data_IF_041197404532
#
_entry.id   IF_041197404532
#
_cell.length_a   1.000
_cell.length_b   1.000
_cell.length_c   1.000
_cell.angle_alpha   90.00
_cell.angle_beta   90.00
_cell.angle_gamma   90.00
#
_symmetry.space_group_name_H-M   'P 1'
#
loop_
_entity.id
_entity.type
_entity.pdbx_description
1 polymer ?
#
# COMPACT_ATOMS: atom_id res chain seq x y z
N UNK A 1 6.29 -25.37 -22.02
CA UNK A 1 6.16 -24.64 -20.62
C UNK A 1 6.91 -24.02 -20.40
N UNK A 2 6.55 -22.59 -19.60
CA UNK A 2 7.36 -21.40 -19.09
C UNK A 2 6.57 -21.77 -17.65
N UNK A 3 7.92 -21.35 -16.37
CA UNK A 3 6.95 -22.04 -15.16
C UNK A 3 7.66 -20.62 -14.67
N UNK A 4 6.15 -20.27 -13.87
CA UNK A 4 6.45 -19.02 -12.71
C UNK A 4 6.11 -19.88 -11.48
N UNK A 5 7.08 -18.90 -10.83
CA UNK A 5 7.03 -19.12 -9.11
C UNK A 5 7.03 -18.51 -8.75
N UNK A 6 5.44 -18.48 -7.82
CA UNK A 6 5.00 -17.54 -7.02
C UNK A 6 5.14 -18.15 -5.22
N UNK A 7 6.45 -17.12 -4.61
CA UNK A 7 6.52 -17.28 -3.19
C UNK A 7 5.95 -16.51 -2.24
N UNK A 8 5.12 -16.93 -1.41
CA UNK A 8 4.39 -16.28 -0.69
C UNK A 8 2.71 -16.39 -1.02
N UNK A 9 1.72 -16.83 -0.70
CA UNK A 9 0.25 -16.61 -1.26
C UNK A 9 -0.47 -15.94 -0.25
N UNK A 10 -0.64 -14.90 0.40
CA UNK A 10 -1.21 -14.37 1.10
C UNK A 10 -2.58 -13.60 0.46
N UNK A 11 -2.71 -12.92 1.35
CA UNK A 11 -4.35 -12.06 1.37
C UNK A 11 -4.81 -11.25 -0.30
N UNK A 12 -3.24 -10.49 -0.30
CA UNK A 12 -3.50 -9.78 -1.90
C UNK A 12 -3.19 -10.94 -3.01
N UNK A 13 -3.21 -12.21 -3.17
CA UNK A 13 -2.61 -12.74 -4.12
C UNK A 13 -3.80 -13.82 -4.98
N UNK A 14 -5.30 -13.82 -4.82
CA UNK A 14 -6.03 -14.70 -5.18
C UNK A 14 -6.43 -14.28 -6.67
N UNK A 15 -6.58 -12.63 -6.95
CA UNK A 15 -6.25 -12.10 -8.56
C UNK A 15 -5.25 -13.04 -9.05
N UNK A 16 -4.08 -12.44 -8.44
CA UNK A 16 -3.00 -13.03 -9.28
C UNK A 16 -2.81 -14.56 -9.69
N UNK A 17 -3.53 -14.85 -8.56
CA UNK A 17 -3.19 -16.53 -9.02
C UNK A 17 -4.61 -16.95 -9.95
N UNK A 18 -5.47 -16.35 -9.59
CA UNK A 18 -6.99 -16.67 -11.19
C UNK A 18 -6.29 -16.48 -12.23
N UNK A 19 -5.79 -14.85 -12.38
CA UNK A 19 -5.47 -14.52 -13.44
C UNK A 19 -4.43 -15.60 -14.66
N UNK A 20 -3.22 -15.89 -13.45
CA UNK A 20 -1.99 -16.75 -14.26
C UNK A 20 -2.68 -18.16 -15.09
N UNK A 21 -3.65 -18.77 -13.81
CA UNK A 21 -4.23 -19.76 -14.26
C UNK A 21 -5.46 -19.84 -15.25
N UNK A 22 -6.10 -18.42 -15.57
CA UNK A 22 -7.00 -18.54 -16.83
C UNK A 22 -6.07 -18.27 -18.18
N UNK A 23 -4.67 -17.80 -17.89
CA UNK A 23 -4.03 -17.76 -18.99
C UNK A 23 -3.13 -18.80 -19.37
N UNK A 24 -3.16 -19.98 -18.40
CA UNK A 24 -2.29 -20.94 -18.91
C UNK A 24 -1.96 -21.67 -19.61
N UNK A 25 -3.06 -21.87 -20.39
CA UNK A 25 -3.33 -22.66 -21.88
C UNK A 25 -3.08 -21.70 -22.85
N UNK A 26 -3.63 -21.06 -22.72
CA UNK A 26 -2.89 -19.50 -23.87
C UNK A 26 -1.56 -19.14 -23.88
N UNK A 27 -0.71 -19.22 -22.47
CA UNK A 27 0.30 -18.51 -22.43
C UNK A 27 1.60 -19.74 -22.07
N UNK A 28 1.04 -20.81 -22.55
CA UNK A 28 1.99 -22.11 -21.67
C UNK A 28 2.60 -22.18 -20.75
N UNK A 29 2.17 -21.58 -19.68
CA UNK A 29 2.79 -21.59 -18.61
C UNK A 29 1.73 -22.40 -17.63
N UNK A 30 2.83 -22.84 -16.61
CA UNK A 30 2.34 -23.48 -15.21
C UNK A 30 2.95 -22.82 -13.88
N UNK A 31 2.04 -22.92 -12.87
CA UNK A 31 2.13 -21.85 -11.52
C UNK A 31 2.83 -22.77 -10.98
N UNK A 32 3.60 -22.52 -9.90
CA UNK A 32 4.20 -23.22 -8.93
C UNK A 32 3.97 -22.09 -7.31
N UNK A 33 3.35 -22.20 -6.46
CA UNK A 33 3.41 -21.99 -5.30
C UNK A 33 3.83 -22.21 -3.99
N UNK A 34 4.32 -21.34 -3.60
CA UNK A 34 5.36 -21.59 -2.24
C UNK A 34 5.31 -20.43 -1.67
N UNK A 35 4.76 -21.66 -0.06
CA UNK A 35 4.14 -20.62 0.92
C UNK A 35 4.34 -21.86 2.05
N UNK A 36 4.79 -20.93 3.51
CA UNK A 36 4.86 -22.08 4.74
C UNK A 36 3.17 -22.39 5.35
N UNK A 37 2.12 -22.16 4.49
CA UNK A 37 0.97 -22.31 4.89
C UNK A 37 0.24 -22.31 3.90
N UNK A 38 -0.40 -23.41 3.41
CA UNK A 38 -1.01 -23.64 2.03
C UNK A 38 -2.41 -24.25 1.89
N UNK A 39 -2.76 -24.24 3.23
CA UNK A 39 -3.97 -24.90 3.67
C UNK A 39 -5.52 -23.97 3.61
N UNK A 40 -5.30 -22.02 3.60
CA UNK A 40 -6.67 -22.00 2.48
C UNK A 40 -6.47 -21.17 1.24
N UNK A 41 -5.47 -22.22 0.75
CA UNK A 41 -5.59 -22.58 -0.96
C UNK A 41 -7.36 -23.01 -1.45
N UNK A 42 -8.05 -22.98 -2.17
CA UNK A 42 -9.16 -23.76 -2.19
C UNK A 42 -8.84 -24.61 -2.65
N UNK A 43 -9.49 -25.38 -2.35
CA UNK A 43 -9.17 -26.84 -3.25
C UNK A 43 -9.64 -26.79 -4.71
N UNK A 44 -10.45 -25.83 -5.34
CA UNK A 44 -10.58 -25.99 -6.76
C UNK A 44 -9.86 -25.55 -7.27
N UNK A 45 -9.19 -24.32 -6.75
CA UNK A 45 -7.77 -23.82 -7.38
C UNK A 45 -6.18 -25.23 -7.51
N UNK A 46 -6.09 -25.19 -6.13
CA UNK A 46 -5.37 -26.43 -5.94
C UNK A 46 -5.14 -27.41 -6.85
N UNK A 47 -6.66 -27.70 -7.63
CA UNK A 47 -6.49 -29.05 -8.16
C UNK A 47 -6.39 -28.70 -9.87
N UNK A 48 -5.97 -26.95 -9.84
CA UNK A 48 -5.91 -26.92 -11.32
C UNK A 48 -4.47 -27.39 -12.26
N UNK A 49 -4.52 -28.39 -13.05
CA UNK A 49 -3.41 -29.32 -13.98
C UNK A 49 -2.09 -28.32 -14.17
N UNK A 50 -2.36 -27.01 -14.30
CA UNK A 50 -1.33 -25.99 -14.37
C UNK A 50 -0.77 -25.39 -12.93
N UNK A 51 -1.29 -25.68 -11.96
CA UNK A 51 -0.58 -25.34 -10.91
C UNK A 51 -0.19 -26.47 -9.43
N UNK A 52 0.71 -26.46 -9.21
CA UNK A 52 1.80 -26.87 -8.43
C UNK A 52 2.08 -26.50 -6.90
N UNK A 53 2.05 -26.94 -5.63
CA UNK A 53 2.02 -26.41 -4.73
C UNK A 53 3.14 -26.73 -3.35
N UNK A 54 4.10 -26.09 -3.21
CA UNK A 54 4.80 -26.45 -2.51
C UNK A 54 5.08 -25.44 -0.75
N UNK A 55 4.68 -26.89 0.17
CA UNK A 55 4.37 -25.99 1.53
C UNK A 55 5.79 -26.13 2.05
N UNK A 56 6.49 -24.99 2.52
CA UNK A 56 7.64 -24.70 3.17
C UNK A 56 7.86 -23.44 3.39
N UNK A 57 9.11 -22.95 4.52
CA UNK A 57 9.21 -21.56 4.86
C UNK A 57 10.27 -21.19 3.23
N UNK A 58 10.17 -20.02 3.20
CA UNK A 58 11.20 -19.47 2.62
C UNK A 58 12.48 -19.20 2.53
N UNK A 59 12.81 -19.48 4.38
CA UNK A 59 13.90 -19.50 4.97
C UNK A 59 14.55 -20.67 4.75
N UNK A 60 13.73 -21.53 4.57
CA UNK A 60 14.46 -22.62 4.12
C UNK A 60 15.63 -22.79 2.53
N UNK A 61 16.25 -22.36 2.34
CA UNK A 61 17.46 -22.23 1.51
C UNK A 61 17.48 -23.22 0.57
N UNK A 62 17.92 -24.67 0.71
CA UNK A 62 17.70 -25.69 -0.33
C UNK A 62 15.95 -26.12 -1.17
N UNK A 63 15.34 -25.66 -0.10
CA UNK A 63 13.98 -25.85 -0.76
C UNK A 63 14.08 -24.51 -1.68
N UNK A 64 13.95 -23.24 -1.52
CA UNK A 64 13.84 -22.44 -1.66
C UNK A 64 14.83 -22.43 -3.35
N UNK A 65 15.97 -22.57 -3.27
CA UNK A 65 16.56 -22.86 -4.27
C UNK A 65 16.83 -23.66 -5.69
N UNK A 66 15.95 -24.90 -5.02
CA UNK A 66 15.33 -25.88 -5.80
C UNK A 66 14.44 -25.69 -6.76
N UNK A 67 13.61 -24.32 -6.02
CA UNK A 67 12.06 -24.44 -6.38
C UNK A 67 12.74 -22.76 -7.44
N UNK A 68 13.56 -22.32 -7.29
CA UNK A 68 14.04 -20.64 -7.79
C UNK A 68 14.54 -21.60 -9.44
N UNK A 69 15.06 -22.68 -9.16
CA UNK A 69 16.43 -23.14 -10.11
C UNK A 69 15.10 -23.58 -11.24
N UNK A 70 13.76 -23.67 -10.84
CA UNK A 70 12.76 -24.79 -11.60
C UNK A 70 12.25 -23.88 -12.31
N UNK A 71 12.11 -22.35 -12.08
CA UNK A 71 11.72 -21.41 -12.83
C UNK A 71 12.25 -20.81 -13.87
N UNK A 72 11.23 -20.11 -14.81
CA UNK A 72 11.78 -19.12 -15.80
C UNK A 72 11.38 -17.51 -15.12
N UNK A 73 10.36 -17.65 -14.03
CA UNK A 73 10.62 -16.22 -13.36
C UNK A 73 9.74 -16.16 -12.06
N UNK A 74 10.36 -15.22 -11.06
CA UNK A 74 9.88 -15.45 -9.57
C UNK A 74 8.88 -14.46 -9.62
N UNK A 75 7.84 -14.50 -8.75
CA UNK A 75 7.28 -13.30 -8.16
C UNK A 75 6.75 -13.26 -6.67
N UNK A 76 7.77 -12.49 -6.00
CA UNK A 76 7.54 -12.51 -4.37
C UNK A 76 7.03 -11.62 -3.64
N UNK A 77 5.67 -12.29 -3.07
CA UNK A 77 5.12 -11.44 -2.23
C UNK A 77 4.96 -11.74 -0.83
N UNK A 78 6.62 -11.75 -0.37
CA UNK A 78 6.53 -12.21 0.87
C UNK A 78 6.50 -10.51 1.34
N UNK A 79 7.08 -10.18 3.06
CA UNK A 79 7.70 -9.31 4.19
C UNK A 79 8.76 -8.50 3.38
N UNK A 80 8.83 -7.22 3.38
CA UNK A 80 9.82 -6.58 2.26
C UNK A 80 11.25 -6.89 2.79
N UNK A 81 11.61 -7.18 4.51
CA UNK A 81 13.11 -7.52 4.74
C UNK A 81 13.46 -9.07 4.09
N UNK A 82 12.14 -10.19 3.44
CA UNK A 82 12.29 -10.93 2.87
C UNK A 82 12.42 -11.15 1.36
N UNK A 83 12.16 -10.12 0.91
CA UNK A 83 12.89 -10.45 -0.69
C UNK A 83 14.11 -9.99 -1.22
N UNK A 84 15.20 -9.74 -0.18
CA UNK A 84 16.73 -9.73 -0.88
C UNK A 84 17.12 -11.66 -1.00
N UNK A 85 16.33 -12.54 0.35
CA UNK A 85 17.09 -13.42 0.11
C UNK A 85 16.24 -14.00 -1.08
N UNK A 86 15.05 -14.25 -1.78
CA UNK A 86 14.84 -14.32 -3.16
C UNK A 86 15.62 -13.86 -4.65
N UNK A 87 16.16 -12.59 -4.07
CA UNK A 87 16.33 -11.57 -5.21
C UNK A 87 17.64 -12.26 -4.97
N UNK A 88 19.00 -12.58 -4.24
CA UNK A 88 20.08 -13.52 -3.83
C UNK A 88 20.31 -14.41 -4.81
N UNK A 89 19.20 -15.75 -4.43
CA UNK A 89 19.16 -16.31 -5.24
C UNK A 89 18.87 -16.31 -6.61
N UNK A 90 18.08 -15.56 -6.98
CA UNK A 90 17.84 -15.14 -8.77
C UNK A 90 18.38 -14.88 -9.22
N UNK A 91 19.35 -14.00 -8.75
CA UNK A 91 20.66 -13.16 -9.09
C UNK A 91 21.63 -14.75 -9.51
N UNK A 92 21.84 -15.13 -8.72
CA UNK A 92 22.63 -16.65 -8.64
C UNK A 92 22.09 -17.48 -10.05
N UNK A 93 20.81 -17.96 -9.77
CA UNK A 93 20.64 -18.65 -10.50
C UNK A 93 20.01 -18.04 -11.75
N UNK A 94 20.31 -17.28 -12.26
CA UNK A 94 20.16 -15.97 -13.74
C UNK A 94 18.43 -16.12 -13.59
N UNK A 95 17.47 -15.50 -13.11
CA UNK A 95 15.66 -15.90 -12.99
C UNK A 95 15.36 -13.93 -13.10
N UNK A 96 14.75 -14.00 -13.51
CA UNK A 96 13.92 -12.38 -13.30
C UNK A 96 13.13 -12.61 -12.14
N UNK A 97 13.05 -11.32 -11.56
CA UNK A 97 12.08 -10.97 -10.30
C UNK A 97 11.11 -9.97 -10.52
N UNK A 98 9.91 -10.46 -9.90
CA UNK A 98 9.39 -9.37 -10.04
C UNK A 98 8.02 -9.05 -8.54
N UNK A 99 7.97 -8.50 -7.99
CA UNK A 99 7.90 -8.21 -6.63
C UNK A 99 6.90 -6.32 -6.23
N UNK A 100 5.92 -6.37 -5.60
CA UNK A 100 4.86 -5.15 -5.31
C UNK A 100 5.64 -4.35 -4.40
N UNK A 101 6.60 -4.86 -3.31
CA UNK A 101 7.53 -4.19 -2.44
C UNK A 101 8.27 -2.67 -3.09
N UNK A 102 8.96 -1.75 -2.45
CA UNK A 102 9.57 -0.62 -2.96
C UNK A 102 11.60 -1.38 -2.94
N UNK A 103 11.54 -0.72 -3.90
CA UNK A 103 13.54 -0.69 -3.89
C UNK A 103 14.15 -0.83 -2.42
N UNK A 104 14.38 -1.66 -1.77
CA UNK A 104 15.56 -1.62 -0.60
C UNK A 104 17.02 -1.08 -1.21
N UNK A 105 17.82 -0.60 -0.48
CA UNK A 105 19.29 -0.12 -0.62
C UNK A 105 19.93 -1.37 -1.39
N UNK A 106 19.46 -2.45 -0.49
CA UNK A 106 20.59 -4.08 -0.97
C UNK A 106 20.25 -4.43 -2.12
N UNK A 107 18.87 -4.16 -2.74
CA UNK A 107 18.55 -4.98 -3.93
C UNK A 107 18.74 -3.61 -4.89
N UNK A 108 19.23 -2.60 -4.57
CA UNK A 108 19.45 -1.30 -5.48
C UNK A 108 20.91 -1.53 -5.45
N UNK A 109 21.85 -1.88 -5.36
CA UNK A 109 23.31 -2.15 -4.54
C UNK A 109 23.09 -3.86 -6.05
N UNK A 110 22.54 -4.43 -6.50
CA UNK A 110 22.67 -5.30 -7.76
C UNK A 110 22.30 -4.84 -8.47
N UNK A 111 22.14 -3.61 -9.06
CA UNK A 111 21.22 -3.26 -10.53
C UNK A 111 22.68 -3.33 -11.46
N UNK A 112 24.30 -3.16 -11.26
CA UNK A 112 25.13 -3.39 -12.15
C UNK A 112 24.86 -5.21 -12.49
N UNK A 113 24.91 -6.04 -11.44
CA UNK A 113 24.97 -7.70 -11.86
C UNK A 113 23.99 -7.93 -12.71
N UNK A 114 22.74 -7.39 -11.80
CA UNK A 114 21.67 -7.87 -12.80
C UNK A 114 21.64 -7.09 -14.14
N UNK A 115 21.44 -6.08 -14.42
CA UNK A 115 22.09 -5.42 -15.97
C UNK A 115 23.13 -6.67 -16.80
N UNK A 116 24.33 -6.80 -16.44
CA UNK A 116 25.27 -7.63 -16.69
C UNK A 116 24.91 -8.82 -16.87
N UNK A 117 23.85 -9.61 -16.00
CA UNK A 117 23.35 -10.45 -16.58
C UNK A 117 21.85 -10.68 -17.72
N UNK A 118 21.55 -9.63 -17.81
CA UNK A 118 20.45 -9.16 -18.94
C UNK A 118 19.18 -9.79 -17.93
N UNK A 119 18.98 -9.60 -16.78
CA UNK A 119 18.05 -9.89 -16.08
C UNK A 119 17.42 -8.75 -15.62
N UNK A 120 15.63 -9.07 -15.28
CA UNK A 120 14.95 -7.94 -14.95
C UNK A 120 14.33 -8.21 -13.44
N UNK A 121 14.57 -6.93 -12.57
CA UNK A 121 14.29 -7.41 -11.07
C UNK A 121 13.08 -6.03 -10.53
N UNK A 122 11.91 -6.43 -11.20
CA UNK A 122 10.70 -5.37 -11.63
C UNK A 122 10.27 -4.96 -10.26
N UNK A 123 10.52 -4.26 -9.29
CA UNK A 123 9.60 -3.64 -8.16
C UNK A 123 8.45 -3.07 -8.33
N UNK A 124 8.01 -2.71 -6.85
CA UNK A 124 7.20 -1.40 -6.97
C UNK A 124 5.86 -1.86 -7.83
N UNK A 125 5.62 -2.84 -8.04
CA UNK A 125 4.28 -3.40 -8.87
C UNK A 125 3.16 -4.24 -8.37
N UNK A 126 2.69 -3.53 -7.16
CA UNK A 126 1.61 -3.19 -6.45
C UNK A 126 0.57 -2.02 -7.13
N UNK A 127 -0.05 -1.56 -6.27
CA UNK A 127 -1.29 -0.30 -6.23
C UNK A 127 -0.36 0.93 -5.83
N UNK A 128 0.13 1.22 -4.56
CA UNK A 128 0.99 1.91 -3.82
C UNK A 128 1.96 1.53 -3.06
N UNK A 129 2.93 0.82 -3.87
CA UNK A 129 3.93 1.59 -5.19
C UNK A 129 3.24 0.65 -6.53
N UNK A 130 2.80 1.54 -7.46
CA UNK A 130 2.66 0.56 -8.39
C UNK A 130 2.01 1.24 -9.38
N UNK A 131 0.41 0.54 -9.73
CA UNK A 131 -0.67 1.47 -9.98
C UNK A 131 -0.18 3.50 -10.02
N UNK A 132 -0.11 3.76 -9.06
CA UNK A 132 0.39 5.32 -8.66
C UNK A 132 1.19 5.80 -9.63
N UNK A 133 2.90 4.85 -9.90
CA UNK A 133 3.77 4.84 -10.67
C UNK A 133 3.28 5.47 -12.44
N UNK A 134 2.54 4.38 -12.72
CA UNK A 134 2.30 3.79 -13.85
C UNK A 134 1.51 5.19 -14.39
N UNK A 135 0.04 5.06 -13.67
CA UNK A 135 -1.21 6.35 -13.97
C UNK A 135 -0.27 7.73 -13.71
N UNK A 136 0.20 8.06 -12.59
CA UNK A 136 1.10 9.23 -13.05
C UNK A 136 2.04 10.00 -13.71
N UNK A 137 2.64 8.43 -14.64
CA UNK A 137 3.61 8.94 -15.35
C UNK A 137 2.91 8.48 -17.14
N UNK A 138 2.08 8.15 -17.13
CA UNK A 138 0.88 8.10 -18.27
C UNK A 138 0.46 9.26 -18.12
N UNK A 139 -0.17 9.88 -17.68
CA UNK A 139 -0.80 11.30 -17.59
C UNK A 139 0.58 12.33 -17.84
N UNK A 140 1.28 12.26 -16.97
CA UNK A 140 2.38 13.02 -17.42
C UNK A 140 2.94 13.26 -18.67
N UNK A 141 3.09 12.11 -19.15
CA UNK A 141 3.97 11.88 -20.34
C UNK A 141 2.73 12.25 -21.44
N UNK A 142 1.33 12.03 -21.43
CA UNK A 142 0.68 12.68 -22.01
C UNK A 142 0.19 14.18 -22.09
N UNK A 143 0.62 15.10 -20.88
CA UNK A 143 0.62 16.41 -20.85
C UNK A 143 1.88 16.97 -21.55
N UNK A 144 3.11 16.35 -20.94
CA UNK A 144 4.64 16.56 -21.39
C UNK A 144 4.55 16.49 -23.35
N UNK A 145 3.66 16.01 -24.02
CA UNK A 145 4.03 15.22 -25.26
C UNK A 145 2.99 16.25 -26.08
N UNK A 146 1.69 17.41 -25.39
CA UNK A 146 1.17 18.05 -25.58
C UNK A 146 1.86 19.51 -25.72
N UNK A 147 3.21 19.49 -25.05
CA UNK A 147 3.63 20.45 -24.67
C UNK A 147 3.51 21.28 -23.34
N UNK A 148 2.93 20.58 -22.40
CA UNK A 148 3.05 21.38 -20.57
C UNK A 148 4.00 20.96 -19.90
N UNK A 149 4.34 21.51 -19.54
CA UNK A 149 5.34 21.84 -18.19
C UNK A 149 4.38 21.33 -17.09
N UNK A 150 5.02 20.38 -16.42
CA UNK A 150 4.46 20.25 -14.92
C UNK A 150 4.56 20.75 -13.97
N UNK A 151 3.97 21.72 -13.02
CA UNK A 151 4.36 21.98 -11.84
C UNK A 151 3.75 21.85 -10.77
N UNK A 152 2.65 21.19 -10.61
CA UNK A 152 2.16 20.64 -9.53
C UNK A 152 1.87 18.90 -9.81
N UNK A 153 2.17 18.63 -8.65
CA UNK A 153 1.90 16.54 -8.80
C UNK A 153 1.39 16.05 -7.31
N UNK A 154 0.11 15.81 -7.26
CA UNK A 154 -0.72 15.24 -5.99
C UNK A 154 -0.67 14.15 -6.22
N UNK A 155 -0.42 13.11 -5.29
CA UNK A 155 -1.38 11.28 -5.59
C UNK A 155 -1.76 11.02 -4.30
N UNK A 156 -2.89 10.40 -4.15
CA UNK A 156 -3.31 9.95 -3.13
C UNK A 156 -4.21 8.69 -3.31
N UNK A 157 -3.80 7.59 -2.16
CA UNK A 157 -4.07 6.46 -2.55
C UNK A 157 -4.81 5.92 -1.10
N UNK A 158 -6.15 5.52 -1.07
CA UNK A 158 -6.35 4.51 0.42
C UNK A 158 -7.05 3.33 -0.16
N UNK A 159 -6.44 2.14 0.50
CA UNK A 159 -7.75 1.01 1.00
C UNK A 159 -8.46 1.35 1.93
N UNK A 160 -9.88 0.85 1.57
CA UNK A 160 -11.05 1.01 2.45
C UNK A 160 -11.57 0.39 2.17
N UNK A 161 -13.46 0.26 3.05
CA UNK A 161 -14.66 -0.67 2.45
C UNK A 161 -15.07 0.06 1.83
N UNK A 162 -16.24 -0.40 0.89
CA UNK A 162 -16.67 0.09 -0.20
C UNK A 162 -18.13 0.88 0.37
N UNK A 163 -18.60 1.77 -0.40
CA UNK A 163 -19.72 2.98 -0.03
C UNK A 163 -20.68 2.35 0.59
N UNK A 164 -21.40 0.83 0.13
CA UNK A 164 -22.64 0.54 0.40
C UNK A 164 -22.35 -0.49 1.88
N UNK A 165 -20.91 -0.64 2.21
CA UNK A 165 -21.16 -1.18 3.45
C UNK A 165 -20.76 -0.20 4.53
N UNK A 166 -21.18 -0.28 6.29
CA UNK A 166 -21.24 1.06 6.75
C UNK A 166 -20.63 -0.39 8.37
N UNK A 167 -19.63 -0.37 8.02
CA UNK A 167 -18.94 -1.76 8.94
C UNK A 167 -18.96 -1.23 10.28
N UNK A 168 -18.65 0.32 10.85
CA UNK A 168 -17.74 0.82 11.95
C UNK A 168 -18.52 2.17 12.09
N UNK A 169 -17.93 2.97 13.16
CA UNK A 169 -17.84 4.25 12.87
C UNK A 169 -16.75 4.84 12.50
N UNK A 170 -15.80 3.90 12.27
CA UNK A 170 -14.23 4.10 11.69
C UNK A 170 -14.30 4.42 10.01
N UNK A 171 -15.30 3.36 9.35
CA UNK A 171 -15.46 3.60 7.61
C UNK A 171 -14.26 2.98 7.82
N UNK A 172 -13.82 1.74 8.57
CA UNK A 172 -12.12 1.05 8.25
C UNK A 172 -12.62 -0.10 8.62
N UNK A 173 -11.81 -1.39 7.70
CA UNK A 173 -11.49 -2.54 7.98
C UNK A 173 -10.09 -2.71 7.23
N UNK A 174 -9.54 -4.02 7.73
CA UNK A 174 -8.62 -4.34 7.51
C UNK A 174 -8.47 -5.21 5.84
N UNK A 175 -7.94 -4.83 4.91
CA UNK A 175 -8.23 -5.17 3.33
C UNK A 175 -6.69 -5.74 3.53
N UNK A 176 -6.01 -5.79 3.76
CA UNK A 176 -4.58 -6.06 3.31
C UNK A 176 -4.06 -6.24 5.02
N UNK A 177 -2.28 -6.12 4.61
CA UNK A 177 -1.55 -6.77 6.13
C UNK A 177 -1.78 -5.74 7.40
N UNK A 178 -2.70 -5.94 8.92
CA UNK A 178 -2.69 -4.96 9.75
C UNK A 178 -1.07 -4.19 10.37
N UNK A 179 -0.34 -5.30 10.19
CA UNK A 179 0.86 -4.31 11.00
C UNK A 179 1.09 -3.53 9.99
N UNK A 180 1.42 -3.32 9.23
CA UNK A 180 1.87 -2.29 8.09
C UNK A 180 0.80 -0.98 8.45
N UNK A 181 -0.74 -1.23 8.70
CA UNK A 181 -1.66 -0.09 8.93
C UNK A 181 -1.10 0.57 10.05
N UNK A 182 -0.95 -0.31 11.14
CA UNK A 182 -0.11 0.18 12.67
C UNK A 182 0.82 1.13 12.86
N UNK A 183 1.54 0.59 11.92
CA UNK A 183 3.15 0.97 11.97
C UNK A 183 3.40 2.19 10.69
N UNK A 184 1.94 2.25 10.14
CA UNK A 184 2.00 3.61 8.69
C UNK A 184 2.45 4.72 9.56
N UNK A 185 3.40 5.63 8.62
CA UNK A 185 4.14 6.78 8.73
C UNK A 185 5.66 6.74 9.63
N UNK A 186 5.35 5.73 10.56
CA UNK A 186 6.65 5.10 11.42
C UNK A 186 8.09 5.58 10.30
N UNK A 187 9.35 5.60 11.27
CA UNK A 187 10.83 5.48 10.36
C UNK A 187 11.10 6.68 10.05
N UNK A 188 10.82 7.91 10.46
CA UNK A 188 11.23 8.95 9.93
C UNK A 188 10.06 10.51 9.72
N UNK A 189 10.47 11.31 9.61
CA UNK A 189 9.22 12.53 9.21
C UNK A 189 8.65 12.26 7.52
N UNK A 190 7.90 12.84 7.33
CA UNK A 190 7.14 12.88 5.67
C UNK A 190 7.88 13.77 5.20
N UNK A 191 8.02 14.12 3.69
CA UNK A 191 8.80 14.81 3.45
C UNK A 191 7.98 15.38 1.99
N UNK A 192 7.92 16.24 2.03
CA UNK A 192 7.49 16.34 0.21
C UNK A 192 7.50 18.16 0.00
N UNK A 193 7.65 19.13 -1.41
CA UNK A 193 7.68 20.13 -1.70
C UNK A 193 6.16 20.81 -1.87
N UNK A 194 5.65 21.65 -1.32
CA UNK A 194 4.67 22.53 -1.37
C UNK A 194 4.60 24.09 -1.92
N UNK A 195 4.37 24.48 -2.83
CA UNK A 195 5.08 25.85 -3.42
C UNK A 195 5.99 26.18 -3.56
N UNK A 196 7.13 25.31 -3.46
CA UNK A 196 8.44 25.77 -3.62
C UNK A 196 9.01 25.43 -2.30
N UNK A 197 8.24 25.57 -1.45
CA UNK A 197 8.99 25.33 -0.22
C UNK A 197 8.63 23.33 0.25
N UNK A 198 10.07 23.24 0.69
CA UNK A 198 10.05 21.85 2.00
C UNK A 198 9.11 22.14 2.82
N UNK A 199 8.32 20.71 3.01
CA UNK A 199 7.41 20.01 4.35
C UNK A 199 8.17 19.11 4.96
N UNK A 200 8.17 19.03 6.39
CA UNK A 200 8.81 18.09 6.76
C UNK A 200 7.26 17.75 8.53
N UNK A 201 6.98 16.55 7.97
CA UNK A 201 6.01 16.24 9.44
C UNK A 201 6.35 14.80 9.86
N UNK A 202 7.15 15.27 11.29
CA UNK A 202 6.94 14.52 12.23
C UNK A 202 6.23 13.22 12.32
N UNK A 203 6.27 12.40 12.52
CA UNK A 203 5.16 11.07 12.80
C UNK A 203 4.55 11.70 13.87
N UNK A 204 4.64 11.65 14.88
CA UNK A 204 3.34 12.55 16.02
C UNK A 204 2.91 13.59 15.62
N UNK A 205 2.47 14.25 14.64
CA UNK A 205 1.96 15.38 13.91
C UNK A 205 1.21 14.84 12.76
N UNK A 206 1.45 13.81 12.13
CA UNK A 206 1.14 13.46 10.28
C UNK A 206 -0.27 13.49 10.61
N UNK A 207 -0.84 12.45 11.46
CA UNK A 207 -2.75 12.86 11.35
C UNK A 207 -3.03 13.91 11.56
N UNK A 208 -2.45 14.54 12.20
CA UNK A 208 -2.92 16.17 12.51
C UNK A 208 -3.08 16.95 11.26
N UNK A 209 -1.96 16.91 10.28
CA UNK A 209 -2.22 18.02 9.01
C UNK A 209 -2.69 16.31 7.60
N UNK A 210 -4.18 17.00 7.43
CA UNK A 210 -4.88 16.38 6.10
C UNK A 210 -5.20 17.25 5.35
N UNK A 211 -5.51 17.09 4.00
CA UNK A 211 -6.20 17.28 3.13
C UNK A 211 -7.35 16.92 2.62
N UNK A 212 -8.44 17.57 2.13
CA UNK A 212 -9.54 16.82 1.63
C UNK A 212 -9.93 17.14 0.22
N UNK A 213 -10.44 15.86 0.22
CA UNK A 213 -10.40 15.40 -1.07
C UNK A 213 -12.32 14.91 -1.47
N UNK A 214 -12.66 15.45 -2.45
CA UNK A 214 -13.96 14.72 -3.01
C UNK A 214 -14.05 13.76 -4.49
N UNK A 215 -14.64 12.70 -4.50
CA UNK A 215 -14.70 12.05 -5.26
C UNK A 215 -16.40 12.14 -5.46
N UNK A 216 -17.07 12.42 -7.08
CA UNK A 216 -18.10 11.89 -7.41
C UNK A 216 -18.77 10.73 -7.19
N UNK A 217 -19.73 10.14 -6.79
CA UNK A 217 -20.45 9.07 -6.57
C UNK A 217 -19.87 8.37 -5.37
N UNK A 218 -18.15 8.59 -4.89
CA UNK A 218 -17.95 8.18 -3.37
C UNK A 218 -17.40 8.63 -2.11
N UNK A 219 -17.98 10.30 -2.45
CA UNK A 219 -18.00 11.01 -1.45
C UNK A 219 -16.83 12.00 -0.83
N UNK A 220 -16.53 12.28 0.11
CA UNK A 220 -15.61 13.11 0.90
C UNK A 220 -14.55 11.90 1.67
N UNK A 221 -13.16 12.43 1.23
CA UNK A 221 -11.90 11.64 1.76
C UNK A 221 -11.02 12.76 3.00
N UNK A 222 -10.53 12.40 3.40
CA UNK A 222 -9.19 12.84 4.00
C UNK A 222 -7.76 12.29 3.81
N UNK A 223 -6.42 12.74 3.77
CA UNK A 223 -5.22 11.95 3.47
C UNK A 223 -4.24 13.20 4.10
N UNK A 224 -3.53 12.47 4.23
CA UNK A 224 -2.30 12.88 5.41
C UNK A 224 -0.76 12.25 4.51
N UNK A 225 0.05 12.82 4.69
CA UNK A 225 1.19 12.58 4.19
C UNK A 225 1.63 11.82 3.78
N UNK A 226 2.32 10.64 2.98
CA UNK A 226 3.35 9.42 3.02
C UNK A 226 4.17 9.40 2.79
N UNK A 227 5.18 9.12 3.54
CA UNK A 227 6.68 9.06 4.18
C UNK A 227 7.51 10.22 3.11
N UNK A 228 8.31 9.36 2.40
CA UNK A 228 9.36 10.54 1.71
C UNK A 228 8.61 10.74 -0.04
N UNK A 229 8.49 11.55 -0.25
CA UNK A 229 7.75 12.16 -1.44
C UNK A 229 8.82 12.79 -2.10
N UNK A 230 9.92 12.81 -2.07
CA UNK A 230 10.72 13.70 -3.00
C UNK A 230 12.12 12.52 -3.38
N UNK A 231 12.01 11.16 -3.02
CA UNK A 231 12.68 10.26 -3.83
C UNK A 231 12.33 10.08 -4.96
N UNK A 232 10.95 10.31 -5.30
CA UNK A 232 10.25 10.09 -6.73
C UNK A 232 10.64 11.55 -7.32
N UNK A 233 11.16 12.63 -7.20
CA UNK A 233 11.27 13.79 -8.13
C UNK A 233 12.43 13.77 -9.07
N UNK A 234 13.52 13.23 -9.04
CA UNK A 234 13.92 13.11 -10.26
C UNK A 234 13.39 11.80 -11.39
N UNK A 235 12.96 10.21 -10.66
CA UNK A 235 12.26 9.39 -11.22
C UNK A 235 11.26 9.73 -12.12
N UNK A 236 10.39 11.02 -11.61
CA UNK A 236 9.65 11.43 -12.73
C UNK A 236 9.45 12.54 -13.47
N UNK A 237 11.08 12.80 -13.66
CA UNK A 237 11.04 14.47 -14.06
C UNK A 237 10.22 15.48 -13.48
N UNK A 238 10.51 15.83 -12.32
CA UNK A 238 9.67 16.72 -11.81
C UNK A 238 10.79 17.56 -10.74
N UNK A 239 12.01 17.94 -11.11
CA UNK A 239 12.87 18.64 -10.81
C UNK A 239 12.50 20.46 -10.19
N UNK A 240 11.83 20.54 -11.31
CA UNK A 240 10.94 22.12 -11.29
C UNK A 240 9.52 22.00 -11.17
N UNK A 241 9.41 21.21 -10.46
CA UNK A 241 8.23 21.39 -10.27
C UNK A 241 7.34 21.98 -8.59
N UNK A 242 6.90 22.57 -8.20
CA UNK A 242 6.58 23.43 -7.14
C UNK A 242 5.78 22.69 -5.97
N UNK A 243 4.92 21.25 -6.49
CA UNK A 243 4.49 20.94 -5.65
C UNK A 243 4.84 19.33 -5.95
N UNK A 244 5.14 18.58 -5.09
CA UNK A 244 5.30 17.14 -5.38
C UNK A 244 4.69 16.54 -4.10
N UNK A 245 3.90 15.90 -3.62
CA UNK A 245 3.14 15.40 -2.60
C UNK A 245 2.33 13.87 -2.98
N UNK A 246 2.96 12.79 -1.84
CA UNK A 246 1.90 11.81 -1.86
C UNK A 246 1.25 11.35 -0.89
N UNK A 247 -0.08 10.92 -0.79
CA UNK A 247 -0.24 10.79 0.82
C UNK A 247 -1.31 9.55 0.53
N UNK A 248 -1.34 9.12 1.57
CA UNK A 248 -2.70 8.09 2.03
C UNK A 248 -4.27 8.07 2.13
N UNK A 249 -4.93 8.19 1.75
CA UNK A 249 -6.38 8.63 1.93
C UNK A 249 -7.18 7.32 2.61
N UNK A 250 -8.32 8.19 3.49
CA UNK A 250 -9.33 7.67 4.59
C UNK A 250 -10.80 8.55 4.82
N UNK A 251 -11.96 7.65 4.93
CA UNK A 251 -12.65 8.54 5.07
C UNK A 251 -12.62 9.76 6.07
N UNK A 252 -13.53 10.50 5.78
CA UNK A 252 -13.52 11.70 7.22
C UNK A 252 -13.45 11.55 8.39
N UNK A 253 -12.57 11.97 9.15
CA UNK A 253 -12.67 12.11 10.74
C UNK A 253 -11.66 10.61 11.00
N UNK A 254 -11.12 9.88 9.86
CA UNK A 254 -9.72 8.38 10.15
C UNK A 254 -8.70 9.13 11.19
N UNK A 255 -8.50 10.05 10.50
CA UNK A 255 -6.61 10.58 10.58
C UNK A 255 -7.03 11.20 12.68
N UNK A 256 -7.53 12.35 12.53
CA UNK A 256 -8.00 12.84 14.10
C UNK A 256 -8.13 11.62 15.04
N UNK A 257 -9.50 10.95 14.68
CA UNK A 257 -9.45 9.45 15.71
C UNK A 257 -8.04 8.47 16.05
N UNK A 258 -7.52 8.30 14.79
CA UNK A 258 -5.88 7.60 14.78
C UNK A 258 -5.08 8.50 15.79
N UNK A 259 -4.30 9.68 15.17
CA UNK A 259 -3.92 10.54 15.95
C UNK A 259 -3.99 10.28 17.68
N UNK A 260 -4.80 9.80 18.11
CA UNK A 260 -4.88 9.66 19.68
C UNK A 260 -4.14 8.60 19.89
N UNK A 261 -4.18 7.12 19.44
CA UNK A 261 -3.36 6.10 19.23
C UNK A 261 -1.71 6.52 19.17
N UNK A 262 -2.18 7.57 18.07
CA UNK A 262 -0.07 8.03 18.63
C UNK A 262 0.24 9.02 19.62
N UNK A 263 -0.88 9.94 20.02
CA UNK A 263 -0.44 10.91 20.97
C UNK A 263 -0.71 9.90 22.38
N UNK A 264 -1.35 8.60 22.31
CA UNK A 264 -0.63 7.60 23.60
C UNK A 264 0.43 6.25 23.35
N UNK A 265 1.25 6.65 22.46
CA UNK A 265 2.07 5.79 22.49
C UNK A 265 2.20 4.42 21.60
N UNK A 266 0.62 3.87 21.21
CA UNK A 266 -0.21 2.66 21.13
C UNK A 266 0.75 2.33 20.20
N UNK A 267 0.40 3.11 18.93
CA UNK A 267 1.60 2.30 18.28
C UNK A 267 3.17 2.27 17.79
N UNK A 268 3.74 2.38 19.24
CA UNK A 268 5.09 2.49 19.32
C UNK A 268 5.51 0.78 19.33
N UNK A 269 6.58 0.64 18.26
CA UNK A 269 7.14 -0.93 18.47
C UNK A 269 8.42 -1.17 18.59
N UNK A 270 9.17 -0.04 19.51
CA UNK A 270 10.25 0.34 19.99
C UNK A 270 10.75 -0.55 21.01
N UNK A 271 9.79 -1.50 22.20
CA UNK A 271 9.48 -1.72 23.44
C UNK A 271 8.59 -2.82 23.67
N UNK A 272 8.70 -3.81 24.39
CA UNK A 272 7.62 -4.78 25.12
C UNK A 272 6.99 -4.41 26.34
N UNK A 273 5.73 -5.27 26.27
CA UNK A 273 5.04 -4.75 27.56
C UNK A 273 5.18 -6.44 28.10
N UNK A 274 5.98 -5.99 29.25
CA UNK A 274 5.71 -7.43 30.10
C UNK A 274 4.19 -8.24 30.83
N UNK A 275 4.13 -9.54 30.52
CA UNK A 275 3.02 -9.67 30.80
C UNK A 275 1.74 -9.71 30.19
N UNK A 276 2.09 -9.22 29.09
CA UNK A 276 0.83 -8.45 28.10
C UNK A 276 -0.75 -9.48 28.12
N UNK A 277 -0.46 -10.63 28.15
CA UNK A 277 -1.35 -11.50 28.17
C UNK A 277 -2.68 -11.65 29.11
N UNK A 278 -1.77 -11.21 29.92
CA UNK A 278 -2.61 -11.21 31.37
C UNK A 278 -3.52 -9.70 31.61
N UNK A 279 -3.45 -9.03 30.59
CA UNK A 279 -3.85 -7.42 30.70
C UNK A 279 -5.36 -7.29 30.18
N UNK A 280 -5.95 -7.06 30.69
CA UNK A 280 -7.80 -6.21 29.84
C UNK A 280 -7.04 -5.08 28.98
N UNK A 281 -8.10 -4.75 27.98
CA UNK A 281 -7.97 -4.31 27.21
C UNK A 281 -7.84 -2.46 28.14
N UNK A 282 -8.34 -2.38 29.08
CA UNK A 282 -8.93 -1.15 30.20
C UNK A 282 -7.38 -1.15 30.66
N UNK A 283 -6.70 -2.52 31.26
CA UNK A 283 -5.68 -2.41 31.99
C UNK A 283 -4.50 -1.96 31.34
N UNK A 284 -4.75 -2.07 29.73
CA UNK A 284 -3.15 -1.38 28.48
C UNK A 284 -3.30 -0.47 28.32
N UNK A 285 -4.86 0.19 28.17
CA UNK A 285 -4.85 1.78 28.18
C UNK A 285 -4.21 2.06 29.35
N UNK A 286 -4.25 1.88 30.29
CA UNK A 286 -3.77 2.56 31.33
C UNK A 286 -2.70 3.01 31.45
N UNK A 287 -1.75 1.96 31.58
CA UNK A 287 -0.21 2.06 31.51
C UNK A 287 0.31 3.16 30.34
N UNK A 288 -0.43 4.30 29.49
CA UNK A 288 0.04 5.11 28.85
C UNK A 288 -0.79 6.51 29.46
N UNK A 289 -1.48 6.39 30.84
CA UNK A 289 -2.32 7.32 31.49
C UNK A 289 -1.46 7.85 32.54
N UNK A 290 -1.38 9.29 33.20
CA UNK A 290 -0.88 9.69 34.34
C UNK A 290 -1.38 8.80 35.50
N UNK A 291 -0.84 8.75 36.78
CA UNK A 291 -1.34 7.85 37.68
C UNK A 291 -2.73 9.12 38.42
N UNK A 292 -3.37 8.23 38.41
CA UNK A 292 -4.80 9.09 39.52
C UNK A 292 -5.33 7.86 40.59
N UNK A 293 -5.09 8.07 41.66
CA UNK A 293 -5.74 7.00 42.03
C UNK A 293 -7.93 7.15 42.57
N UNK A 294 -8.32 7.87 41.91
CA UNK A 294 -10.12 8.14 41.75
C UNK A 294 -9.93 8.36 40.47
N UNK A 295 -10.05 8.71 39.44
CA UNK A 295 -10.18 9.05 38.43
C UNK A 295 -10.24 7.37 37.31
N UNK A 296 -11.38 7.36 36.92
CA UNK A 296 -11.66 6.24 35.83
C UNK A 296 -10.55 6.38 34.72
N UNK A 297 -10.28 5.03 33.91
CA UNK A 297 -9.50 5.54 32.83
C UNK A 297 -10.08 6.03 31.53
N UNK A 298 -11.69 6.13 31.71
CA UNK A 298 -12.30 7.02 30.73
C UNK A 298 -11.43 8.24 31.13
N UNK A 299 -11.71 8.98 32.07
CA UNK A 299 -12.04 9.74 32.64
C UNK A 299 -10.67 10.72 32.03
N UNK A 300 -9.50 9.86 32.39
CA UNK A 300 -7.84 10.48 32.41
C UNK A 300 -7.84 10.36 31.25
N UNK A 301 -8.12 9.44 29.95
CA UNK A 301 -7.52 9.45 28.62
C UNK A 301 -8.95 10.62 28.24
N UNK A 302 -9.57 11.27 28.44
CA UNK A 302 -10.47 12.41 28.27
C UNK A 302 -9.92 13.56 28.34
N UNK A 303 -9.94 13.50 29.97
CA UNK A 303 -8.58 14.80 30.50
C UNK A 303 -7.42 14.92 29.83
N UNK A 304 -6.29 13.61 29.63
CA UNK A 304 -5.29 13.91 28.61
C UNK A 304 -5.25 14.19 27.57
N UNK A 305 -6.37 14.16 26.62
CA UNK A 305 -6.27 14.39 25.22
C UNK A 305 -7.02 15.41 24.70
N UNK A 306 -7.82 15.92 25.81
CA UNK A 306 -8.87 17.12 25.77
C UNK A 306 -10.22 16.64 25.17
N UNK A 307 -10.62 15.45 25.24
CA UNK A 307 -11.83 14.72 24.31
C UNK A 307 -13.08 15.10 24.98
N UNK A 308 -14.11 15.67 24.15
CA UNK A 308 -15.51 15.70 25.37
C UNK A 308 -16.06 14.39 25.36
N UNK A 309 -17.19 13.82 26.19
CA UNK A 309 -18.08 13.04 26.35
C UNK A 309 -18.97 13.08 24.86
N UNK A 310 -19.50 13.35 24.10
CA UNK A 310 -20.09 13.82 23.21
C UNK A 310 -19.22 13.66 21.84
N UNK A 311 -18.04 13.61 21.95
CA UNK A 311 -17.38 14.05 20.40
C UNK A 311 -17.29 12.43 19.87
N UNK A 312 -17.16 12.23 18.26
CA UNK A 312 -17.77 10.90 17.86
C UNK A 312 -16.28 10.52 18.06
N UNK A 313 -14.91 11.23 18.37
CA UNK A 313 -13.97 10.34 18.63
C UNK A 313 -14.05 9.72 19.94
N UNK A 314 -14.41 10.05 21.20
CA UNK A 314 -15.00 9.10 21.84
C UNK A 314 -15.50 8.22 21.87
N UNK A 315 -16.80 7.92 20.89
CA UNK A 315 -17.65 7.19 20.26
C UNK A 315 -16.78 5.97 19.10
N UNK A 316 -15.63 6.16 18.61
CA UNK A 316 -14.72 5.60 17.59
C UNK A 316 -14.22 4.63 18.56
N UNK A 317 -13.76 5.31 19.87
CA UNK A 317 -12.90 4.40 21.03
C UNK A 317 -13.50 3.71 21.88
N UNK A 318 -14.88 3.88 21.94
CA UNK A 318 -15.52 3.03 22.94
C UNK A 318 -16.29 1.85 22.32
N UNK A 319 -16.55 2.13 20.45
CA UNK A 319 -17.09 0.71 19.65
C UNK A 319 -15.60 -0.12 19.81
N UNK A 320 -14.20 -0.05 19.83
CA UNK A 320 -13.16 -0.74 19.84
C UNK A 320 -13.32 -1.54 21.51
N UNK A 321 -13.98 -1.09 22.39
CA UNK A 321 -13.84 -1.83 23.77
C UNK A 321 -12.49 -1.86 24.33
N UNK A 322 -12.09 -0.75 24.52
CA UNK A 322 -10.96 -0.11 25.05
C UNK A 322 -10.88 -0.47 26.47
N UNK A 323 -11.85 0.01 27.35
CA UNK A 323 -12.12 0.39 28.40
C UNK A 323 -12.97 -0.60 29.21
N UNK A 324 -12.62 -1.87 28.16
CA UNK A 324 -13.50 -3.63 28.89
C UNK A 324 -12.79 -3.91 29.99
N UNK A 325 -12.85 -4.59 30.96
CA UNK A 325 -12.53 -5.39 31.99
C UNK A 325 -12.51 -6.68 31.54
N UNK A 326 -13.34 -7.15 30.47
CA UNK A 326 -13.28 -8.36 30.12
C UNK A 326 -13.24 -9.16 28.93
N UNK A 327 -12.34 -8.09 28.13
CA UNK A 327 -11.67 -8.13 26.99
C UNK A 327 -10.11 -7.90 27.50
N UNK A 328 -9.49 -9.41 27.23
CA UNK A 328 -8.40 -9.88 27.30
C UNK A 328 -7.11 -9.89 26.26
N UNK A 329 -5.70 -9.31 26.24
CA UNK A 329 -5.25 -9.52 25.58
C UNK A 329 -4.63 -10.92 25.26
N UNK A 330 -4.23 -11.61 24.10
CA UNK A 330 -3.37 -12.66 24.11
C UNK A 330 -2.14 -12.61 23.97
N UNK A 331 -1.48 -11.65 23.36
CA UNK A 331 -0.22 -12.25 22.75
C UNK A 331 0.92 -11.54 23.92
N UNK A 332 1.74 -12.71 24.30
CA UNK A 332 2.64 -12.19 25.26
C UNK A 332 4.00 -11.67 25.12
N UNK A 333 4.21 -10.44 25.93
CA UNK A 333 5.19 -9.84 25.68
C UNK A 333 5.18 -8.74 24.65
N UNK A 334 4.01 -8.39 23.76
CA UNK A 334 3.95 -7.88 22.63
C UNK A 334 4.37 -6.11 22.53
N UNK A 335 4.47 -5.97 21.90
CA UNK A 335 4.55 -4.19 22.00
C UNK A 335 3.39 -3.37 22.04
N UNK A 336 3.57 -1.92 21.92
CA UNK A 336 2.43 -1.44 21.89
C UNK A 336 1.46 -1.78 20.68
N UNK A 337 2.04 -1.20 20.01
CA UNK A 337 1.85 -2.02 18.03
C UNK A 337 1.24 -3.15 18.17
N UNK A 338 2.05 -3.97 18.60
CA UNK A 338 1.48 -5.47 18.26
C UNK A 338 -0.14 -5.88 19.24
N UNK A 339 0.16 -5.18 20.17
CA UNK A 339 -1.19 -5.10 21.54
C UNK A 339 -2.40 -4.22 20.88
N UNK A 340 -2.30 -3.33 20.21
CA UNK A 340 -3.00 -2.25 19.37
C UNK A 340 -3.77 -3.27 18.04
N UNK A 341 -2.74 -3.42 17.79
CA UNK A 341 -3.35 -5.06 16.35
C UNK A 341 -4.56 -5.62 16.50
N UNK A 342 -3.85 -6.27 17.84
CA UNK A 342 -4.70 -7.66 18.25
C UNK A 342 -5.83 -6.68 18.63
N UNK A 343 -6.07 -5.78 19.51
CA UNK A 343 -7.44 -4.83 19.53
C UNK A 343 -8.13 -4.78 18.20
N UNK A 344 -7.74 -3.78 17.16
CA UNK A 344 -7.87 -3.69 16.01
C UNK A 344 -8.63 -4.83 15.08
N UNK A 345 -8.19 -5.98 15.32
CA UNK A 345 -8.30 -7.06 13.83
C UNK A 345 -9.73 -7.68 14.77
N UNK A 346 -9.88 -7.77 16.35
CA UNK A 346 -11.07 -8.36 16.63
C UNK A 346 -11.99 -7.55 15.99
N UNK A 347 -11.94 -6.36 15.55
CA UNK A 347 -13.27 -5.73 15.65
C UNK A 347 -13.40 -4.82 13.62
N UNK A 348 -12.05 -4.59 13.09
CA UNK A 348 -11.52 -4.42 11.61
C UNK A 348 -11.62 -5.68 10.70
N UNK A 349 -11.23 -7.21 11.32
CA UNK A 349 -11.59 -8.09 10.13
C UNK A 349 -12.85 -7.98 9.25
N UNK A 350 -12.33 -8.06 7.81
CA UNK A 350 -13.18 -7.87 7.03
C UNK A 350 -14.21 -9.20 7.16
N UNK A 351 -15.70 -8.86 7.45
CA UNK A 351 -16.49 -10.08 6.55
C UNK A 351 -16.56 -11.01 5.35
N UNK A 352 -16.99 -11.98 5.60
CA UNK A 352 -16.97 -12.90 4.08
C UNK A 352 -17.88 -11.85 2.82
N UNK A 353 -18.63 -11.29 3.23
CA UNK A 353 -20.13 -10.67 2.21
C UNK A 353 -19.60 -9.63 2.04
N UNK A 354 -18.57 -8.64 3.23
CA UNK A 354 -18.14 -7.45 2.77
C UNK A 354 -17.20 -7.01 1.76
N UNK A 355 -17.39 -6.20 1.29
CA UNK A 355 -16.19 -5.88 0.05
C UNK A 355 -15.44 -4.37 0.43
N UNK A 356 -14.15 -4.27 -0.01
CA UNK A 356 -13.44 -3.20 0.26
C UNK A 356 -13.49 -2.92 -1.38
N UNK A 357 -12.94 -1.31 -1.20
CA UNK A 357 -12.19 -0.48 -2.10
C UNK A 357 -11.16 -0.15 -1.87
N UNK A 358 -10.65 -0.05 -3.71
CA UNK A 358 -9.24 0.87 -3.81
C UNK A 358 -9.45 1.77 -4.53
N UNK A 359 -9.18 3.27 -3.63
CA UNK A 359 -9.45 4.51 -4.40
C UNK A 359 -7.93 5.36 -4.49
N UNK A 360 -7.74 5.67 -5.99
CA UNK A 360 -6.76 6.81 -6.12
C UNK A 360 -6.89 7.91 -6.66
N UNK A 361 -6.07 9.02 -6.61
CA UNK A 361 -6.39 10.19 -7.01
C UNK A 361 -5.00 10.98 -7.14
N UNK A 362 -5.35 11.44 -8.47
CA UNK A 362 -4.31 12.43 -8.83
C UNK A 362 -4.81 13.78 -9.68
N UNK A 363 -3.69 14.82 -8.85
CA UNK A 363 -4.13 16.37 -9.35
C UNK A 363 -3.20 16.54 -9.52
N UNK A 364 -2.79 17.30 -11.38
CA UNK A 364 -1.57 17.45 -11.73
C UNK A 364 -1.73 18.50 -12.28
N UNK A 365 -1.36 19.97 -12.29
CA UNK A 365 -0.87 21.12 -12.27
C UNK A 365 0.06 21.71 -13.61
N UNK A 366 -0.19 22.13 -14.71
CA UNK A 366 0.66 22.56 -15.50
C UNK A 366 0.59 23.49 -16.56
N UNK A 367 1.23 24.13 -16.92
CA UNK A 367 1.51 25.40 -17.72
C UNK A 367 1.88 24.55 -18.95
N UNK A 368 0.63 25.13 -19.98
CA UNK A 368 0.55 24.98 -21.02
C UNK A 368 -0.08 26.47 -22.40
N UNK A 369 1.19 26.98 -22.89
CA UNK A 369 0.63 28.03 -23.63
C UNK A 369 1.05 29.29 -23.03
N UNK A 370 1.38 29.34 -21.71
CA UNK A 370 1.72 30.22 -21.37
C UNK A 370 0.22 30.75 -20.35
N UNK A 371 -0.37 29.50 -20.42
CA UNK A 371 -1.43 28.74 -19.14
C UNK A 371 -1.64 28.16 -18.31
N UNK A 372 -1.81 28.09 -17.12
CA UNK A 372 -2.24 27.52 -15.46
C UNK A 372 -3.24 26.43 -16.34
N UNK A 373 -3.09 24.56 -16.04
CA UNK A 373 -4.57 24.12 -16.01
C UNK A 373 -4.38 23.10 -14.82
N UNK A 374 -5.13 22.46 -14.90
CA UNK A 374 -5.31 21.20 -14.01
C UNK A 374 -6.14 19.92 -14.73
N UNK A 375 -5.51 18.89 -14.76
CA UNK A 375 -5.96 17.64 -15.06
C UNK A 375 -6.20 16.65 -13.48
N UNK A 376 -7.19 16.57 -13.25
CA UNK A 376 -7.70 15.46 -12.18
C UNK A 376 -8.42 13.99 -12.61
N UNK A 377 -7.35 13.22 -12.38
CA UNK A 377 -7.68 11.68 -11.99
C UNK A 377 -7.81 10.72 -11.26
N UNK A 378 -8.79 10.11 -11.09
CA UNK A 378 -9.15 9.14 -10.33
C UNK A 378 -9.80 7.76 -10.31
N UNK A 379 -9.23 6.56 -9.76
CA UNK A 379 -9.75 5.78 -9.97
C UNK A 379 -10.28 4.94 -8.82
N UNK A 380 -11.30 4.16 -8.39
CA UNK A 380 -12.27 3.08 -8.52
C UNK A 380 -12.42 1.69 -8.05
N UNK A 381 -11.82 0.80 -7.55
CA UNK A 381 -12.27 -0.65 -7.45
C UNK A 381 -12.94 -1.27 -6.45
N UNK A 382 -13.84 -1.49 -6.17
CA UNK A 382 -14.44 -2.37 -5.88
C UNK A 382 -14.33 -3.38 -5.77
N UNK A 383 -13.73 -4.15 -4.55
CA UNK A 383 -14.06 -5.76 -4.24
C UNK A 383 -15.48 -6.58 -4.74
N UNK A 384 -15.01 -8.24 -4.64
CA UNK A 384 -16.15 -9.10 -4.90
C UNK A 384 -16.56 -9.50 -3.12
N UNK A 385 -15.61 -9.86 -2.36
CA UNK A 385 -15.38 -10.38 -1.42
C UNK A 385 -14.43 -10.18 -0.62
N UNK A 386 -14.23 -11.06 0.81
CA UNK A 386 -13.16 -11.18 1.34
C UNK A 386 -11.90 -11.68 0.87
N UNK A 387 -12.10 -12.79 -0.17
CA UNK A 387 -10.85 -13.20 -0.28
C UNK A 387 -10.45 -12.67 -1.81
N UNK A 388 -11.76 -12.33 -2.84
CA UNK A 388 -11.31 -10.88 -3.78
C UNK A 388 -11.86 -10.25 -3.85
N UNK A 389 -10.81 -9.17 -2.95
CA UNK A 389 -10.70 -7.79 -2.45
C UNK A 389 -10.58 -6.64 -3.80
N UNK A 390 -10.56 -6.03 -3.88
CA UNK A 390 -10.32 -4.51 -4.30
C UNK A 390 -8.84 -4.71 -4.17
N UNK A 391 -8.34 -4.62 -2.85
CA UNK A 391 -6.93 -5.06 -2.99
C UNK A 391 -6.08 -5.75 -3.52
N UNK A 392 -6.23 -6.73 -3.05
CA UNK A 392 -5.96 -8.06 -4.22
C UNK A 392 -5.78 -8.09 -5.60
N UNK A 393 -7.15 -7.58 -6.18
CA UNK A 393 -6.68 -6.78 -7.81
C UNK A 393 -6.29 -6.31 -8.15
N UNK A 394 -5.85 -4.84 -7.31
CA UNK A 394 -4.71 -3.93 -7.45
C UNK A 394 -3.63 -4.18 -7.81
N UNK A 395 -3.03 -5.16 -6.61
CA UNK A 395 -1.91 -5.48 -5.97
C UNK A 395 -1.27 -6.73 -7.10
N UNK A 396 -2.50 -7.89 -6.71
CA UNK A 396 -2.17 -9.11 -7.76
C UNK A 396 -2.32 -8.73 -9.05
N UNK A 397 -3.07 -8.41 -9.85
CA UNK A 397 -2.89 -7.95 -11.59
C UNK A 397 -1.91 -7.71 -11.86
N UNK A 398 -1.19 -6.08 -11.20
CA UNK A 398 0.12 -5.27 -12.33
C UNK A 398 1.40 -6.42 -12.20
N UNK A 399 1.37 -7.47 -11.11
CA UNK A 399 2.14 -8.36 -10.62
C UNK A 399 2.43 -9.72 -12.02
N UNK A 400 1.01 -10.64 -11.65
CA UNK A 400 1.02 -11.30 -12.78
C UNK A 400 0.63 -10.66 -14.36
N UNK A 401 0.29 -9.63 -14.44
CA UNK A 401 0.44 -9.21 -15.87
C UNK A 401 1.84 -8.52 -16.41
N UNK A 402 2.85 -8.02 -15.61
CA UNK A 402 3.99 -7.80 -15.72
C UNK A 402 4.73 -9.37 -15.95
N UNK A 403 4.63 -9.88 -15.05
CA UNK A 403 5.21 -11.07 -15.39
C UNK A 403 5.14 -12.10 -16.91
N UNK A 404 4.07 -11.87 -16.97
CA UNK A 404 3.76 -12.42 -18.52
C UNK A 404 4.22 -11.61 -19.44
N UNK A 405 4.52 -10.37 -19.30
CA UNK A 405 4.58 -9.21 -20.08
C UNK A 405 6.16 -9.23 -20.58
N UNK A 406 7.29 -9.59 -19.24
CA UNK A 406 8.93 -10.04 -19.13
C UNK A 406 8.87 -11.53 -19.61
N UNK A 407 8.06 -12.84 -19.86
CA UNK A 407 8.16 -13.93 -20.09
C UNK A 407 7.84 -13.97 -21.94
N UNK A 408 7.32 -12.86 -22.04
CA UNK A 408 6.82 -12.84 -23.79
C UNK A 408 8.01 -11.44 -24.34
N UNK A 409 8.99 -11.32 -24.08
CA UNK A 409 9.76 -10.21 -23.94
C UNK A 409 9.43 -8.36 -24.70
N UNK A 410 8.07 -8.73 -24.46
CA UNK A 410 7.41 -7.38 -24.21
C UNK A 410 7.66 -5.75 -23.63
N UNK A 411 8.63 -6.59 -22.23
CA UNK A 411 9.15 -5.73 -21.24
C UNK A 411 10.73 -6.52 -21.36
N UNK A 412 11.92 -5.46 -21.98
CA UNK A 412 12.83 -6.16 -21.73
C UNK A 412 14.39 -5.75 -21.53
N UNK A 413 14.05 -3.95 -20.61
CA UNK A 413 14.99 -3.48 -20.30
C UNK A 413 15.50 -4.20 -18.77
N UNK A 414 16.96 -4.57 -19.01
CA UNK A 414 17.37 -5.52 -18.18
C UNK A 414 17.92 -3.84 -16.86
N UNK A 415 17.96 -4.75 -15.77
CA UNK A 415 18.06 -4.00 -14.17
C UNK A 415 17.29 -4.48 -13.14
N UNK A 416 17.33 -3.03 -12.23
CA UNK A 416 16.11 -2.85 -11.39
C UNK A 416 15.32 -2.03 -11.39
N UNK A 417 14.62 -2.37 -11.81
CA UNK A 417 13.59 -1.15 -12.39
C UNK A 417 12.11 -1.37 -11.83
N UNK A 418 11.85 0.34 -11.49
CA UNK A 418 10.07 0.51 -10.93
C UNK A 418 9.25 0.64 -12.33
N UNK A 419 8.16 0.77 -12.36
CA UNK A 419 7.31 0.91 -13.90
C UNK A 419 7.03 2.40 -14.09
N UNK A 420 8.26 3.03 -14.24
CA UNK A 420 8.04 4.56 -14.49
C UNK A 420 8.05 4.77 -15.83
N UNK A 421 9.02 3.43 -17.20
CA UNK A 421 9.43 3.50 -18.07
C UNK A 421 8.28 3.00 -18.73
N UNK A 422 8.02 3.94 -20.12
CA UNK A 422 6.71 3.49 -21.23
C UNK A 422 6.60 2.16 -21.71
N UNK A 423 7.51 1.16 -21.84
CA UNK A 423 7.66 -0.10 -22.07
C UNK A 423 6.92 -0.95 -21.22
N UNK A 424 6.89 -0.38 -19.49
CA UNK A 424 6.33 -0.78 -18.33
C UNK A 424 4.92 0.04 -18.57
N UNK A 425 4.62 0.74 -18.46
CA UNK A 425 3.27 0.83 -17.77
C UNK A 425 2.27 1.25 -19.09
N UNK A 426 2.66 1.64 -20.24
CA UNK A 426 1.57 1.35 -21.39
C UNK A 426 0.70 -0.11 -21.36
N UNK A 427 2.00 -0.98 -21.65
CA UNK A 427 1.32 -2.70 -21.90
C UNK A 427 0.69 -2.78 -20.87
N UNK A 428 1.10 -2.58 -19.41
CA UNK A 428 0.59 -2.35 -18.45
C UNK A 428 -0.82 -2.43 -17.75
N UNK A 429 -0.66 -0.87 -17.88
CA UNK A 429 -2.29 -0.09 -17.94
C UNK A 429 -3.03 -0.78 -18.87
N UNK A 430 -2.80 -0.78 -19.99
CA UNK A 430 -3.82 -2.03 -21.22
C UNK A 430 -4.58 -2.41 -20.87
N UNK A 431 -3.63 -3.56 -19.73
CA UNK A 431 -4.10 -4.68 -19.38
C UNK A 431 -5.15 -4.71 -18.24
N UNK A 432 -4.54 -4.05 -17.43
CA UNK A 432 -5.36 -3.86 -15.98
C UNK A 432 -6.79 -3.06 -16.51
N UNK A 433 -6.98 -2.29 -17.73
CA UNK A 433 -7.95 -1.52 -18.20
C UNK A 433 -9.46 -2.89 -18.48
N UNK A 434 -8.55 -3.72 -19.27
CA UNK A 434 -9.76 -4.86 -19.59
C UNK A 434 -10.20 -5.53 -18.26
N UNK A 435 -9.11 -5.47 -17.18
CA UNK A 435 -9.75 -5.91 -16.05
C UNK A 435 -10.46 -5.20 -15.06
N UNK A 436 -10.86 -4.01 -15.48
CA UNK A 436 -11.71 -3.21 -14.69
C UNK A 436 -11.07 -2.06 -14.26
N UNK A 437 -9.76 -1.95 -14.06
CA UNK A 437 -8.82 -1.42 -13.35
C UNK A 437 -8.85 0.52 -14.00
N UNK A 438 -9.72 1.03 -14.07
CA UNK A 438 -9.60 2.24 -14.93
C UNK A 438 -9.34 3.33 -14.48
N UNK A 439 -8.67 4.41 -15.22
CA UNK A 439 -8.81 6.09 -14.44
C UNK A 439 -9.82 6.75 -15.42
N UNK A 440 -10.50 7.55 -14.45
CA UNK A 440 -11.28 8.88 -15.31
C UNK A 440 -10.61 9.94 -14.95
N UNK A 441 -10.55 10.83 -15.74
CA UNK A 441 -9.50 12.13 -16.00
C UNK A 441 -10.88 13.10 -16.53
N UNK A 442 -10.32 14.21 -16.04
CA UNK A 442 -11.04 15.22 -16.53
C UNK A 442 -9.94 16.69 -16.07
N UNK A 443 -10.40 17.80 -16.90
CA UNK A 443 -10.07 18.75 -17.11
C UNK A 443 -10.55 19.74 -16.07
N UNK A 444 -9.98 20.43 -15.15
CA UNK A 444 -10.92 21.24 -13.87
C UNK A 444 -9.87 22.92 -13.74
N UNK A 445 -10.36 23.93 -13.61
CA UNK A 445 -9.72 25.52 -13.11
C UNK A 445 -8.50 24.97 -12.36
N UNK A 446 -7.67 25.45 -12.73
CA UNK A 446 -6.29 25.20 -11.85
C UNK A 446 -6.79 26.06 -10.30
N UNK A 447 -6.52 24.73 -9.80
CA UNK A 447 -6.92 25.62 -7.94
C UNK A 447 -5.51 25.62 -7.09
N UNK A 448 -4.36 25.47 -7.74
CA UNK A 448 -2.96 25.68 -7.04
C UNK A 448 -2.47 27.14 -7.11
N UNK A 449 -1.36 27.50 -6.86
CA UNK A 449 -0.53 29.07 -7.16
C UNK A 449 -0.52 29.52 -8.10
N UNK A 450 -0.80 31.07 -8.36
CA UNK A 450 -0.70 32.12 -9.14
C UNK A 450 0.74 32.05 -9.48
N UNK A 451 1.49 31.49 -10.20
CA UNK A 451 2.52 31.85 -10.59
C UNK A 451 3.67 33.07 -10.64
N UNK A 452 2.79 34.33 -10.25
CA UNK A 452 2.96 35.68 -10.01
C UNK A 452 3.32 35.57 -8.76
N UNK A 453 2.83 35.26 -7.41
CA UNK A 453 3.30 35.11 -6.65
C UNK A 453 4.84 34.48 -5.99
N UNK A 454 5.60 33.38 -6.63
CA UNK A 454 6.56 32.74 -6.44
C UNK A 454 7.57 33.48 -7.38
N UNK A 455 7.83 34.46 -7.87
CA UNK A 455 8.58 35.30 -8.13
C UNK A 455 9.57 36.28 -7.48
N UNK A 456 8.31 36.32 -6.13
CA UNK A 456 8.98 37.88 -5.03
C UNK A 456 8.67 37.43 -3.80
N UNK A 457 9.66 35.95 -3.65
CA UNK A 457 10.14 35.34 -2.30
C UNK A 457 11.56 34.83 -2.61
#
# INVERSE_FOLDING_TARGET
>A
MRNILLIGAGKSTAYLIDYLLDQSKKEDISLCILDRETAHIPKQIASHPALSIVTASVTDGVIRQQQIALADIVISMLPAHMHILVAKDCLSLEKHLVTASYVSPELKEMEDQVKEKGLIFLNEMGVDPGIDHMSAMAFMDQIKNKGGEIKLFESFTGGLVAPQEKPNLWDYKFTWNPRNVVIAGQGGAAKFIQEGTYKYIPYHKLFRRTEFLHIEGYGKFEAYANRDSLKYRTAYGLENALTLYRGTMRRVGFSKAWNIFVQLGLTDDSYQIEESEQMSYRAFINLFLPYSPTDSVELKVRHYLKIDQDDIMWEKLMELHLFSDKHFLTKQNGTPAELLQEILEAHWTLGLEEKDMVVMYHKIGYEQQGKMRQLDAHMVVEGVSQTHTAMAKTVGLPLAISCLLILNKDINTAGVRIPIDSEIYKPVLKLLAQEGVVFKDFEVPYLGYATEYVASS
#
